data_IF_597385839445
#
_entry.id   IF_597385839445
#
_cell.length_a   1.000
_cell.length_b   1.000
_cell.length_c   1.000
_cell.angle_alpha   90.00
_cell.angle_beta   90.00
_cell.angle_gamma   90.00
#
_symmetry.space_group_name_H-M   'P 1'
#
loop_
_entity.id
_entity.type
_entity.pdbx_description
1 polymer ?
#
# COMPACT_ATOMS: atom_id res chain seq x y z
N UNK A 1 -7.68 -25.70 23.70
CA UNK A 1 -6.72 -25.35 24.67
C UNK A 1 -5.55 -25.79 24.49
N UNK A 2 -4.24 -25.44 23.69
CA UNK A 2 -2.99 -25.96 23.50
C UNK A 2 -2.68 -24.58 22.63
N UNK A 3 -0.99 -24.39 23.12
CA UNK A 3 -0.65 -22.62 22.71
C UNK A 3 0.30 -22.86 21.42
N UNK A 4 0.39 -21.66 20.88
CA UNK A 4 1.23 -21.09 19.67
C UNK A 4 2.46 -21.47 20.28
N UNK A 5 3.74 -21.66 18.76
CA UNK A 5 5.26 -20.97 19.29
C UNK A 5 5.24 -20.25 18.13
N UNK A 6 5.47 -18.94 18.33
CA UNK A 6 6.22 -18.15 17.47
C UNK A 6 7.67 -18.08 16.78
N UNK A 7 7.99 -18.35 15.72
CA UNK A 7 9.27 -18.18 14.78
C UNK A 7 8.95 -16.65 14.51
N UNK A 8 9.89 -16.17 14.63
CA UNK A 8 10.53 -14.86 13.92
C UNK A 8 11.46 -14.70 12.64
N UNK A 9 11.09 -14.16 11.80
CA UNK A 9 11.65 -14.54 10.53
C UNK A 9 11.14 -14.37 8.94
N UNK A 10 11.12 -12.84 8.84
CA UNK A 10 10.77 -12.90 6.80
C UNK A 10 9.32 -12.91 6.71
N UNK A 11 8.88 -11.71 6.22
CA UNK A 11 7.67 -11.39 6.33
C UNK A 11 7.16 -11.92 4.58
N UNK A 12 6.47 -13.14 4.77
CA UNK A 12 5.35 -14.09 4.10
C UNK A 12 4.78 -14.90 4.69
N UNK A 13 3.35 -14.36 5.14
CA UNK A 13 2.49 -15.31 5.92
C UNK A 13 1.55 -15.51 4.98
N UNK A 14 2.26 -16.92 4.50
CA UNK A 14 1.52 -17.73 3.28
C UNK A 14 1.02 -19.42 3.86
N UNK A 15 -0.08 -19.24 4.79
CA UNK A 15 -0.83 -20.01 5.27
C UNK A 15 -0.34 -21.28 4.12
N UNK A 16 0.73 -22.46 4.69
CA UNK A 16 0.80 -23.24 3.82
C UNK A 16 -0.19 -24.40 4.27
N UNK A 17 -1.46 -24.87 3.57
CA UNK A 17 -2.42 -25.68 4.38
C UNK A 17 -1.46 -27.41 4.06
N UNK A 18 -0.97 -28.31 4.62
CA UNK A 18 -0.64 -29.67 4.49
C UNK A 18 -1.71 -30.54 5.35
N UNK A 19 -2.75 -30.88 4.97
CA UNK A 19 -3.83 -31.87 5.31
C UNK A 19 -3.39 -33.34 5.09
N UNK A 20 -2.65 -33.69 6.53
CA UNK A 20 -2.66 -35.12 6.63
C UNK A 20 -3.93 -36.23 6.63
N UNK A 21 -5.06 -36.28 5.78
CA UNK A 21 -6.30 -36.94 5.88
C UNK A 21 -6.75 -38.20 6.53
N UNK A 22 -7.63 -38.22 7.08
CA UNK A 22 -8.52 -39.17 7.47
C UNK A 22 -10.37 -39.27 6.96
N UNK A 23 -10.61 -40.08 6.24
CA UNK A 23 -12.20 -40.43 6.30
C UNK A 23 -12.17 -40.29 4.34
N UNK A 24 -12.73 -41.49 3.81
CA UNK A 24 -13.28 -41.43 2.30
C UNK A 24 -14.59 -40.93 2.53
N UNK A 25 -13.91 -39.12 1.51
CA UNK A 25 -14.54 -38.80 0.77
C UNK A 25 -14.97 -39.39 -0.28
N UNK A 26 -15.82 -38.64 -0.93
CA UNK A 26 -16.36 -38.94 -2.53
C UNK A 26 -15.61 -38.47 -3.23
N UNK A 27 -14.87 -39.03 -4.26
CA UNK A 27 -13.67 -38.55 -5.03
C UNK A 27 -14.32 -37.17 -5.79
N UNK A 28 -15.14 -37.22 -6.20
CA UNK A 28 -16.22 -35.82 -6.61
C UNK A 28 -16.57 -34.80 -5.87
N UNK A 29 -16.05 -34.74 -4.43
CA UNK A 29 -16.08 -33.94 -3.51
C UNK A 29 -14.50 -33.43 -2.56
N UNK A 30 -13.77 -34.30 -3.42
CA UNK A 30 -12.16 -34.03 -2.36
C UNK A 30 -11.73 -32.83 -3.08
N UNK A 31 -11.73 -31.36 -2.33
CA UNK A 31 -11.27 -30.41 -2.84
C UNK A 31 -9.66 -30.36 -3.96
N UNK A 32 -8.73 -31.05 -3.26
CA UNK A 32 -7.49 -31.17 -4.03
C UNK A 32 -7.80 -32.06 -5.25
N UNK A 33 -9.26 -32.83 -5.48
CA UNK A 33 -9.16 -33.74 -6.88
C UNK A 33 -9.91 -32.36 -7.89
N UNK A 34 -10.41 -31.57 -7.00
CA UNK A 34 -11.35 -30.43 -7.83
C UNK A 34 -10.59 -29.39 -8.38
N UNK A 35 -9.21 -29.03 -7.93
CA UNK A 35 -8.36 -27.62 -8.05
C UNK A 35 -7.39 -28.86 -9.54
N UNK A 36 -7.17 -30.07 -8.74
CA UNK A 36 -6.00 -30.64 -10.18
C UNK A 36 -6.70 -31.21 -11.36
N UNK A 37 -8.01 -30.84 -11.59
CA UNK A 37 -9.18 -31.48 -12.39
C UNK A 37 -9.37 -30.26 -13.48
N UNK A 38 -9.68 -28.86 -12.32
CA UNK A 38 -9.69 -27.70 -13.59
C UNK A 38 -8.48 -27.68 -13.96
N UNK A 39 -7.23 -27.91 -13.44
CA UNK A 39 -5.34 -27.46 -14.00
C UNK A 39 -5.60 -28.69 -14.99
N UNK A 40 -5.76 -29.37 -15.10
CA UNK A 40 -5.74 -30.67 -15.70
C UNK A 40 -6.69 -30.47 -17.22
N UNK A 41 -7.67 -29.80 -17.30
CA UNK A 41 -8.27 -29.13 -18.23
C UNK A 41 -7.80 -28.25 -18.72
N UNK A 42 -6.98 -27.28 -18.30
CA UNK A 42 -6.91 -25.89 -18.59
C UNK A 42 -5.50 -26.59 -19.05
N UNK A 43 -4.53 -27.40 -19.36
CA UNK A 43 -3.41 -28.07 -19.89
C UNK A 43 -3.87 -28.99 -20.64
N UNK A 44 -4.69 -29.12 -21.08
CA UNK A 44 -5.55 -29.95 -22.19
C UNK A 44 -5.42 -28.78 -23.35
N UNK A 45 -5.69 -28.23 -23.07
CA UNK A 45 -6.27 -26.15 -23.67
C UNK A 45 -5.36 -25.77 -23.90
N UNK A 46 -3.93 -25.51 -23.95
CA UNK A 46 -3.01 -24.65 -23.39
C UNK A 46 -2.18 -25.48 -25.36
N UNK A 47 -2.06 -26.45 -25.53
CA UNK A 47 -1.33 -26.50 -26.84
C UNK A 47 -0.26 -26.73 -27.05
N UNK A 48 0.77 -26.17 -25.99
CA UNK A 48 1.91 -26.08 -25.38
C UNK A 48 2.54 -27.13 -24.51
N UNK A 49 2.90 -28.02 -24.74
CA UNK A 49 3.30 -29.48 -24.02
C UNK A 49 3.85 -29.04 -22.82
N UNK A 50 5.05 -28.95 -22.46
CA UNK A 50 6.18 -29.27 -21.15
C UNK A 50 5.97 -27.49 -20.22
N UNK A 51 4.97 -26.81 -20.71
CA UNK A 51 4.65 -25.80 -20.00
C UNK A 51 4.48 -25.70 -18.53
N UNK A 52 5.52 -24.92 -17.78
CA UNK A 52 4.60 -24.35 -16.66
C UNK A 52 3.50 -23.55 -16.73
N UNK A 53 2.51 -24.29 -15.90
CA UNK A 53 0.90 -23.37 -16.07
C UNK A 53 1.01 -22.35 -14.56
N UNK A 54 0.77 -21.13 -14.76
CA UNK A 54 0.15 -20.38 -13.61
C UNK A 54 -0.74 -19.68 -13.84
N UNK A 55 -1.62 -19.34 -13.08
CA UNK A 55 -3.34 -18.91 -12.96
C UNK A 55 -3.81 -18.40 -11.74
N UNK A 56 -4.63 -18.16 -11.97
CA UNK A 56 -5.53 -17.08 -11.38
C UNK A 56 -7.00 -17.19 -11.31
N UNK A 57 -7.65 -17.61 -10.10
CA UNK A 57 -9.65 -17.11 -10.28
C UNK A 57 -9.72 -16.20 -9.33
N UNK A 58 -10.51 -15.34 -9.33
CA UNK A 58 -10.92 -13.99 -8.59
C UNK A 58 -12.46 -14.76 -8.97
N UNK A 59 -13.27 -14.81 -7.39
CA UNK A 59 -14.56 -14.96 -7.16
C UNK A 59 -15.12 -14.97 -6.48
N UNK A 60 -16.11 -14.04 -6.84
CA UNK A 60 -17.49 -13.54 -5.53
C UNK A 60 -18.44 -13.29 -5.81
N UNK A 61 -19.81 -13.65 -5.09
CA UNK A 61 -21.21 -14.15 -5.63
C UNK A 61 -20.96 -15.43 -6.47
N UNK A 62 -22.05 -14.82 -7.81
CA UNK A 62 -21.98 -15.56 -9.42
C UNK A 62 -20.95 -14.95 -9.93
N UNK A 63 -20.00 -14.03 -10.02
CA UNK A 63 -19.02 -13.29 -10.48
C UNK A 63 -17.62 -13.85 -10.66
N UNK A 64 -17.10 -14.35 -11.42
CA UNK A 64 -15.49 -15.30 -11.98
C UNK A 64 -14.79 -13.98 -13.11
N UNK A 65 -13.56 -13.99 -12.83
CA UNK A 65 -12.35 -13.52 -13.86
C UNK A 65 -11.44 -14.48 -13.25
N UNK A 66 -10.95 -15.20 -14.79
CA UNK A 66 -9.78 -16.10 -15.00
C UNK A 66 -8.76 -15.43 -15.88
N UNK A 67 -7.68 -15.27 -15.38
CA UNK A 67 -6.41 -15.49 -16.28
C UNK A 67 -5.38 -16.66 -15.74
N UNK A 68 -5.20 -17.56 -17.15
CA UNK A 68 -3.72 -18.67 -17.17
C UNK A 68 -3.17 -18.43 -18.49
N UNK A 69 -1.82 -18.55 -17.49
CA UNK A 69 -0.26 -18.57 -18.74
C UNK A 69 0.25 -19.34 -18.55
N UNK A 70 0.30 -20.38 -19.70
CA UNK A 70 1.57 -21.33 -19.81
C UNK A 70 3.30 -20.43 -20.53
N UNK A 71 3.94 -20.82 -19.30
CA UNK A 71 5.09 -20.54 -19.21
C UNK A 71 6.12 -21.21 -20.42
N UNK A 72 6.73 -20.87 -21.18
CA UNK A 72 7.78 -21.95 -21.67
C UNK A 72 9.19 -21.20 -21.78
N UNK A 73 10.73 -21.61 -21.82
CA UNK A 73 11.95 -20.50 -21.75
C UNK A 73 11.98 -19.72 -22.56
N UNK A 74 10.78 -19.47 -23.41
CA UNK A 74 11.42 -18.30 -24.16
C UNK A 74 9.74 -17.33 -24.08
N UNK A 75 8.51 -17.64 -24.01
CA UNK A 75 7.54 -16.96 -24.15
C UNK A 75 6.65 -17.60 -22.91
N UNK A 76 5.55 -16.40 -22.68
CA UNK A 76 4.34 -16.43 -22.10
C UNK A 76 2.82 -16.19 -22.69
N UNK A 77 2.22 -17.29 -23.14
CA UNK A 77 1.37 -17.35 -23.84
C UNK A 77 0.17 -17.58 -22.86
N UNK A 78 -1.33 -16.32 -23.15
CA UNK A 78 -2.27 -16.73 -22.46
C UNK A 78 -3.41 -18.14 -22.72
N UNK A 79 -3.56 -18.68 -21.99
CA UNK A 79 -4.45 -20.06 -22.11
C UNK A 79 -6.19 -19.51 -21.58
N UNK A 80 -7.07 -20.09 -23.06
CA UNK A 80 -8.43 -19.71 -23.16
C UNK A 80 -8.82 -20.26 -21.29
N UNK A 81 -9.32 -20.16 -20.67
CA UNK A 81 -10.27 -20.42 -19.42
C UNK A 81 -11.78 -21.14 -19.94
N UNK A 82 -11.83 -22.46 -20.05
CA UNK A 82 -13.02 -23.07 -20.49
C UNK A 82 -13.98 -23.13 -18.87
N UNK A 83 -15.14 -23.18 -19.39
CA UNK A 83 -16.04 -23.70 -18.18
C UNK A 83 -16.32 -24.48 -17.39
N UNK A 84 -15.76 -25.51 -17.47
CA UNK A 84 -15.29 -26.84 -16.75
C UNK A 84 -14.58 -26.57 -16.32
N UNK A 85 -13.70 -26.03 -16.01
CA UNK A 85 -12.43 -25.56 -14.98
C UNK A 85 -12.74 -24.69 -13.99
N UNK A 86 -13.78 -23.55 -14.89
CA UNK A 86 -14.18 -22.59 -13.57
C UNK A 86 -15.38 -23.36 -12.79
N UNK A 87 -16.03 -24.20 -13.01
CA UNK A 87 -17.12 -24.92 -12.68
C UNK A 87 -16.52 -25.86 -11.32
N UNK A 88 -15.57 -26.49 -11.71
CA UNK A 88 -14.31 -27.53 -10.97
C UNK A 88 -13.90 -26.13 -9.78
N UNK A 89 -13.28 -25.07 -10.11
CA UNK A 89 -13.31 -24.12 -8.84
C UNK A 89 -13.78 -23.62 -8.00
N UNK A 90 -15.29 -23.39 -8.72
CA UNK A 90 -16.36 -22.94 -7.95
C UNK A 90 -17.00 -23.85 -6.41
N UNK A 91 -16.84 -25.31 -7.28
CA UNK A 91 -17.26 -26.41 -6.33
C UNK A 91 -16.10 -26.28 -5.45
N UNK A 92 -14.87 -26.02 -5.63
CA UNK A 92 -13.75 -26.18 -4.89
C UNK A 92 -14.04 -24.98 -3.64
N UNK A 93 -14.15 -23.76 -4.21
CA UNK A 93 -14.48 -22.39 -3.52
C UNK A 93 -15.73 -22.99 -2.09
N UNK A 94 -16.78 -23.82 -2.53
CA UNK A 94 -17.82 -23.92 -1.86
C UNK A 94 -17.12 -25.32 -1.27
N UNK A 95 -16.31 -25.84 -1.13
CA UNK A 95 -15.85 -26.78 0.04
C UNK A 95 -14.99 -26.10 1.09
N UNK A 96 -14.03 -25.14 0.33
CA UNK A 96 -13.22 -24.52 1.56
C UNK A 96 -13.49 -23.21 2.04
N UNK A 97 -14.08 -22.83 2.21
CA UNK A 97 -14.92 -21.75 2.99
C UNK A 97 -14.42 -22.00 4.26
N UNK A 98 -13.59 -21.12 4.30
CA UNK A 98 -13.05 -21.11 6.25
C UNK A 98 -13.87 -20.03 7.06
N UNK A 99 -13.34 -19.88 8.51
CA UNK A 99 -13.83 -18.56 9.35
C UNK A 99 -13.84 -17.64 8.83
N UNK A 100 -13.14 -16.78 8.16
CA UNK A 100 -12.84 -15.31 7.32
C UNK A 100 -13.89 -15.23 6.21
N UNK A 101 -14.47 -16.45 6.00
CA UNK A 101 -15.59 -16.79 4.75
C UNK A 101 -14.32 -17.18 3.78
N UNK A 102 -15.51 -16.87 2.31
CA UNK A 102 -14.66 -17.94 1.19
C UNK A 102 -13.50 -16.71 0.50
N UNK A 103 -12.25 -17.44 0.48
CA UNK A 103 -11.39 -16.55 -0.36
C UNK A 103 -11.98 -16.28 -1.55
N UNK A 104 -10.89 -15.19 -1.69
CA UNK A 104 -11.34 -13.93 -3.09
C UNK A 104 -10.52 -14.35 -4.23
N UNK A 105 -9.32 -14.92 -3.98
CA UNK A 105 -8.73 -15.14 -4.82
C UNK A 105 -7.90 -16.80 -4.65
N UNK A 106 -7.97 -17.61 -5.92
CA UNK A 106 -6.82 -18.70 -6.22
C UNK A 106 -6.17 -18.78 -6.86
N UNK A 107 -4.89 -18.78 -6.44
CA UNK A 107 -3.30 -18.45 -7.37
C UNK A 107 -3.42 -20.02 -7.45
N UNK A 108 -2.70 -20.30 -8.62
CA UNK A 108 -2.05 -21.72 -8.94
C UNK A 108 -1.13 -21.71 -9.35
N UNK A 109 0.26 -22.70 -9.25
CA UNK A 109 1.22 -23.13 -10.22
C UNK A 109 1.02 -24.07 -10.53
N UNK A 110 1.55 -24.57 -11.80
CA UNK A 110 1.62 -26.30 -11.81
C UNK A 110 2.79 -26.51 -13.10
N UNK A 111 3.78 -27.03 -12.38
CA UNK A 111 4.98 -27.87 -13.63
C UNK A 111 4.67 -28.75 -14.37
N UNK A 112 5.19 -29.11 -15.27
CA UNK A 112 5.37 -30.20 -16.20
C UNK A 112 5.40 -31.34 -15.38
N UNK A 113 5.86 -31.67 -14.49
CA UNK A 113 5.90 -32.86 -13.21
C UNK A 113 4.60 -33.19 -12.87
N UNK A 114 3.91 -31.89 -13.03
CA UNK A 114 2.25 -32.41 -12.37
C UNK A 114 2.49 -31.60 -10.52
N UNK A 115 3.71 -31.46 -10.45
CA UNK A 115 3.71 -30.66 -8.91
C UNK A 115 2.27 -29.60 -9.04
N UNK A 116 1.91 -29.12 -8.13
CA UNK A 116 0.68 -28.64 -8.40
C UNK A 116 0.86 -27.28 -6.68
N UNK A 117 0.99 -25.93 -7.03
CA UNK A 117 0.93 -25.07 -5.66
C UNK A 117 -0.22 -24.52 -5.86
N UNK A 118 -0.81 -24.00 -4.84
CA UNK A 118 -2.24 -23.59 -4.76
C UNK A 118 -2.07 -22.80 -3.49
N UNK A 119 -2.27 -21.14 -3.54
CA UNK A 119 -2.45 -19.91 -2.68
C UNK A 119 -3.85 -19.98 -2.48
N UNK A 120 -4.46 -19.76 -1.41
CA UNK A 120 -6.08 -19.04 -1.51
C UNK A 120 -5.38 -17.05 -0.73
N UNK A 121 -6.11 -16.27 -1.44
CA UNK A 121 -5.60 -15.20 -1.12
C UNK A 121 -7.14 -14.72 -0.22
N UNK A 122 -7.61 -13.89 0.86
CA UNK A 122 -8.28 -13.30 0.97
C UNK A 122 -8.92 -12.11 1.27
N UNK A 123 -7.68 -11.38 0.29
CA UNK A 123 -7.62 -9.96 0.43
C UNK A 123 -6.71 -9.12 1.40
N UNK A 124 -5.96 -9.63 1.90
CA UNK A 124 -4.68 -8.98 2.58
C UNK A 124 -4.49 -7.36 2.31
N UNK A 125 -4.24 -7.79 0.51
CA UNK A 125 -3.81 -6.79 -0.09
C UNK A 125 -4.73 -6.24 -1.07
N UNK A 126 -5.11 -5.23 -1.51
CA UNK A 126 -5.91 -4.75 -2.77
C UNK A 126 -5.85 -5.64 -3.93
N UNK A 127 -7.13 -5.97 -4.59
CA UNK A 127 -6.92 -7.06 -5.96
C UNK A 127 -6.68 -6.02 -6.83
N UNK A 128 -5.61 -6.30 -7.95
CA UNK A 128 -5.12 -5.77 -9.11
C UNK A 128 -6.84 -5.28 -9.98
N UNK A 129 -6.85 -4.01 -10.54
CA UNK A 129 -8.07 -4.13 -11.38
C UNK A 129 -8.64 -5.42 -12.71
N UNK A 130 -7.38 -5.64 -13.30
CA UNK A 130 -7.93 -6.47 -14.41
C UNK A 130 -8.65 -7.95 -13.60
N UNK A 131 -8.22 -8.01 -12.26
CA UNK A 131 -8.29 -9.18 -11.17
C UNK A 131 -9.98 -8.92 -10.46
N UNK A 132 -10.53 -7.46 -10.50
CA UNK A 132 -11.52 -7.04 -9.44
C UNK A 132 -12.83 -7.50 -10.22
N UNK A 133 -13.54 -7.62 -9.09
CA UNK A 133 -15.07 -8.20 -9.61
C UNK A 133 -15.65 -6.85 -9.05
N UNK A 134 -17.11 -6.91 -9.56
CA UNK A 134 -18.27 -5.88 -9.18
C UNK A 134 -18.01 -5.74 -7.70
N UNK A 135 -18.37 -4.45 -7.13
CA UNK A 135 -18.78 -3.65 -5.79
C UNK A 135 -20.05 -4.97 -5.36
N UNK A 136 -21.05 -4.88 -6.16
CA UNK A 136 -22.12 -5.66 -5.65
C UNK A 136 -22.03 -6.99 -6.25
N UNK A 137 -21.57 -7.56 -6.67
CA UNK A 137 -20.53 -9.18 -6.27
C UNK A 137 -19.73 -9.72 -4.92
N UNK A 138 -18.82 -8.49 -4.77
CA UNK A 138 -18.26 -8.76 -3.09
C UNK A 138 -19.44 -8.32 -2.33
N UNK A 139 -20.44 -7.81 -2.60
CA UNK A 139 -21.53 -6.97 -1.74
C UNK A 139 -22.29 -8.36 -0.83
N UNK A 140 -23.04 -9.26 -2.31
CA UNK A 140 -23.39 -10.75 -1.97
C UNK A 140 -22.81 -11.53 -1.65
N UNK A 141 -21.49 -11.58 -1.96
CA UNK A 141 -20.54 -12.55 -1.24
C UNK A 141 -20.79 -12.04 0.45
N UNK A 142 -20.21 -11.44 0.56
CA UNK A 142 -19.99 -10.61 1.97
C UNK A 142 -21.60 -11.33 2.99
N UNK A 143 -22.76 -10.89 2.33
CA UNK A 143 -24.44 -11.04 2.63
C UNK A 143 -24.46 -12.72 3.03
N UNK A 144 -24.05 -13.07 2.19
CA UNK A 144 -23.81 -14.75 2.10
C UNK A 144 -22.96 -15.05 3.10
N UNK A 145 -21.72 -14.79 3.27
CA UNK A 145 -20.67 -15.33 4.22
C UNK A 145 -20.17 -14.40 5.13
N UNK A 146 -21.22 -14.01 5.65
CA UNK A 146 -20.68 -12.63 7.11
C UNK A 146 -19.69 -13.20 7.67
N UNK A 147 -18.53 -12.25 7.88
CA UNK A 147 -17.37 -12.64 8.24
C UNK A 147 -16.52 -11.33 8.85
N UNK A 148 -15.78 -11.69 10.03
CA UNK A 148 -15.59 -10.87 11.15
C UNK A 148 -14.38 -9.78 10.57
N UNK A 149 -13.28 -10.59 9.55
CA UNK A 149 -12.37 -9.67 8.85
C UNK A 149 -12.44 -9.55 7.91
N UNK A 150 -13.25 -8.04 7.28
CA UNK A 150 -13.17 -7.57 6.36
C UNK A 150 -12.30 -6.16 6.06
N UNK A 151 -10.94 -6.60 4.53
CA UNK A 151 -10.24 -5.62 4.56
C UNK A 151 -10.62 -4.42 4.49
N UNK A 152 -10.08 -3.19 4.85
CA UNK A 152 -10.60 -1.70 4.53
C UNK A 152 -10.55 -1.82 3.09
N UNK A 153 -9.58 -2.13 2.02
CA UNK A 153 -10.23 -1.79 0.87
C UNK A 153 -11.06 -2.60 0.27
N UNK A 154 -12.12 -3.37 0.72
CA UNK A 154 -12.55 -3.84 0.32
C UNK A 154 -14.60 -3.19 0.93
N UNK A 155 -14.41 -2.75 1.99
CA UNK A 155 -15.63 -2.05 3.11
C UNK A 155 -15.28 -1.03 1.91
N UNK A 156 -14.42 -0.35 1.63
CA UNK A 156 -14.23 0.89 0.56
C UNK A 156 -14.87 0.62 -0.76
N UNK A 157 -14.49 -0.53 -1.54
CA UNK A 157 -14.66 -0.36 -2.65
C UNK A 157 -16.32 -1.52 -2.69
N UNK A 158 -16.86 -1.81 -1.94
CA UNK A 158 -18.37 -2.03 -1.81
C UNK A 158 -19.30 -1.14 -0.95
N UNK A 159 -19.20 -0.23 -0.65
CA UNK A 159 -19.38 0.80 -0.02
C UNK A 159 -18.82 2.19 0.34
N UNK A 160 -18.26 2.57 -0.52
CA UNK A 160 -18.07 3.89 -0.92
C UNK A 160 -18.92 4.47 -1.58
N UNK A 161 -19.47 6.03 -1.41
CA UNK A 161 -20.32 6.32 -2.19
C UNK A 161 -19.52 7.84 -2.24
N UNK A 162 -18.57 8.16 -1.99
CA UNK A 162 -17.93 9.51 -2.14
C UNK A 162 -17.65 10.28 -0.70
N UNK A 163 -18.27 9.95 0.11
CA UNK A 163 -18.00 10.57 1.50
C UNK A 163 -16.72 11.47 1.76
N UNK A 164 -16.03 11.05 1.11
CA UNK A 164 -14.35 11.68 1.48
C UNK A 164 -14.37 12.75 0.69
N UNK A 165 -15.03 12.51 -0.62
CA UNK A 165 -14.65 13.80 -1.61
C UNK A 165 -14.91 15.38 -1.00
N UNK A 166 -14.13 16.45 -1.29
CA UNK A 166 -14.25 17.85 -1.09
C UNK A 166 -14.45 18.41 -2.20
N UNK A 167 -15.44 18.71 -3.12
CA UNK A 167 -15.37 19.43 -4.31
C UNK A 167 -15.27 20.89 -3.82
N UNK A 168 -14.31 21.67 -5.22
CA UNK A 168 -14.05 22.84 -4.80
C UNK A 168 -15.08 23.95 -4.18
N UNK A 169 -16.83 23.64 -5.02
CA UNK A 169 -18.01 24.29 -4.36
C UNK A 169 -17.92 23.51 -3.02
N UNK A 170 -17.77 22.41 -2.41
CA UNK A 170 -18.22 21.80 -1.08
C UNK A 170 -17.27 23.03 -0.71
N UNK A 171 -15.78 23.22 -0.42
CA UNK A 171 -14.89 24.10 0.23
C UNK A 171 -15.50 25.10 0.31
N UNK A 172 -16.02 26.29 -0.48
CA UNK A 172 -16.27 27.61 -0.20
C UNK A 172 -17.36 27.37 0.59
N UNK A 173 -18.32 26.82 0.46
CA UNK A 173 -19.70 26.82 0.88
C UNK A 173 -18.99 26.47 2.85
N UNK A 174 -18.02 25.03 3.11
CA UNK A 174 -17.90 24.69 4.17
C UNK A 174 -16.60 25.78 5.10
N UNK A 175 -16.59 26.68 4.48
CA UNK A 175 -15.40 27.27 5.07
C UNK A 175 -15.79 29.07 5.82
N UNK A 176 -17.42 29.21 5.83
CA UNK A 176 -17.77 29.90 6.40
C UNK A 176 -18.45 29.84 7.74
N UNK A 177 -17.88 28.50 8.60
CA UNK A 177 -17.97 28.02 10.08
C UNK A 177 -17.22 28.40 10.73
N UNK A 178 -16.96 29.26 12.20
CA UNK A 178 -15.59 29.38 13.41
C UNK A 178 -16.27 27.61 13.73
N UNK A 179 -14.90 26.77 13.40
CA UNK A 179 -15.17 25.77 13.94
C UNK A 179 -13.67 25.71 14.52
N UNK A 180 -13.63 24.31 15.48
CA UNK A 180 -12.21 24.57 16.06
C UNK A 180 -11.42 23.60 14.89
N UNK A 181 -10.09 24.36 14.89
CA UNK A 181 -9.29 23.85 14.25
C UNK A 181 -8.37 23.25 15.18
N UNK A 182 -7.42 22.27 15.08
CA UNK A 182 -6.06 21.97 16.30
C UNK A 182 -4.58 22.60 15.37
N UNK A 183 -3.95 23.18 15.81
CA UNK A 183 -2.75 23.11 16.04
C UNK A 183 -1.73 22.11 15.85
N UNK A 184 -1.40 21.04 15.16
CA UNK A 184 -0.75 20.12 15.28
C UNK A 184 1.07 20.10 14.83
N UNK A 185 1.24 20.88 15.45
CA UNK A 185 2.94 20.86 15.13
C UNK A 185 3.52 20.26 15.92
N UNK A 186 3.07 19.28 16.99
CA UNK A 186 3.64 18.50 17.75
C UNK A 186 3.28 16.79 16.82
N UNK A 187 2.16 17.08 15.76
CA UNK A 187 1.95 15.28 15.57
C UNK A 187 3.05 15.48 14.30
N UNK A 188 3.08 16.36 13.43
CA UNK A 188 4.28 16.75 12.45
C UNK A 188 5.74 17.43 12.24
N UNK A 189 6.88 17.35 12.05
CA UNK A 189 8.17 18.11 11.66
C UNK A 189 7.13 19.48 11.11
N UNK A 190 7.94 20.91 10.55
CA UNK A 190 7.73 21.78 10.35
C UNK A 190 7.86 21.33 8.24
N UNK A 191 7.01 22.31 7.74
CA UNK A 191 6.92 21.67 6.65
C UNK A 191 7.95 21.72 5.79
N UNK A 192 9.14 22.47 5.58
CA UNK A 192 10.20 22.62 4.75
C UNK A 192 11.19 21.34 5.44
N UNK A 193 11.28 21.13 7.15
CA UNK A 193 11.81 19.60 7.01
C UNK A 193 11.36 18.56 6.55
N UNK A 194 10.06 18.48 6.58
CA UNK A 194 9.42 17.40 6.40
C UNK A 194 9.27 17.33 4.90
N UNK A 195 9.21 17.75 4.05
CA UNK A 195 9.95 17.84 2.39
C UNK A 195 11.14 17.86 2.25
N UNK A 196 12.18 18.29 3.14
CA UNK A 196 13.73 18.06 2.80
C UNK A 196 13.74 16.68 2.95
N UNK A 197 13.08 15.72 4.16
CA UNK A 197 13.33 14.69 4.55
C UNK A 197 13.23 13.70 3.83
N UNK A 198 11.50 13.76 3.17
CA UNK A 198 11.21 13.09 2.26
C UNK A 198 11.83 12.91 0.79
N UNK A 199 12.26 13.91 0.50
CA UNK A 199 12.80 13.96 -0.27
C UNK A 199 14.20 13.03 -0.69
N UNK A 200 15.07 13.32 0.40
CA UNK A 200 16.28 12.94 0.83
C UNK A 200 16.10 11.03 0.64
N UNK A 201 14.88 10.76 1.12
CA UNK A 201 14.26 9.12 0.95
C UNK A 201 14.03 9.00 -0.38
N UNK A 202 13.09 10.00 -1.00
CA UNK A 202 13.20 9.63 -2.14
C UNK A 202 14.26 9.27 -3.59
N UNK A 203 15.19 10.37 -3.01
CA UNK A 203 16.56 9.70 -3.90
C UNK A 203 16.95 8.57 -3.80
N UNK A 204 17.13 7.87 -2.72
CA UNK A 204 17.42 7.06 -2.27
C UNK A 204 16.64 5.93 -2.62
N UNK A 205 15.30 5.70 -2.65
CA UNK A 205 14.23 4.88 -3.48
C UNK A 205 14.03 4.53 -4.59
N UNK A 206 14.42 5.61 -5.43
CA UNK A 206 14.35 6.04 -7.01
C UNK A 206 15.87 5.97 -7.19
N UNK A 207 16.79 6.14 -6.81
CA UNK A 207 18.14 5.63 -7.30
C UNK A 207 18.48 3.96 -6.96
N UNK A 208 17.56 3.29 -6.09
CA UNK A 208 17.68 1.88 -5.97
C UNK A 208 17.15 0.81 -6.55
N UNK A 209 15.88 1.92 -7.33
CA UNK A 209 15.10 0.75 -8.74
C UNK A 209 13.59 0.32 -7.84
N UNK A 210 13.74 0.64 -6.20
CA UNK A 210 12.53 -0.11 -5.57
C UNK A 210 11.31 -0.01 -5.88
N UNK A 211 9.97 -0.57 -6.39
CA UNK A 211 9.09 -0.43 -6.68
C UNK A 211 8.34 0.39 -5.58
N UNK A 212 8.13 0.08 -4.41
CA UNK A 212 7.61 0.68 -3.55
C UNK A 212 8.87 1.63 -3.06
N UNK A 213 8.17 3.23 -2.45
CA UNK A 213 8.79 3.84 -1.91
C UNK A 213 7.95 5.62 -1.62
N UNK A 214 9.20 6.19 -1.68
CA UNK A 214 8.89 7.67 -1.62
C UNK A 214 9.38 8.10 -3.14
N UNK A 215 8.59 9.15 -3.69
CA UNK A 215 8.82 9.68 -5.33
C UNK A 215 8.48 11.65 -4.82
N UNK A 216 9.54 12.41 -5.26
CA UNK A 216 9.62 13.55 -5.42
C UNK A 216 9.23 14.45 -7.26
N UNK A 217 7.89 15.49 -6.92
CA UNK A 217 7.85 16.39 -8.44
C UNK A 217 8.23 17.35 -7.54
N UNK A 218 7.98 18.74 -8.24
CA UNK A 218 8.29 19.98 -7.68
C UNK A 218 7.31 20.68 -7.02
N UNK A 219 5.84 19.73 -6.97
CA UNK A 219 4.42 20.38 -6.32
C UNK A 219 3.99 19.32 -5.66
N UNK A 220 4.42 17.83 -5.78
CA UNK A 220 4.08 16.71 -4.83
C UNK A 220 5.54 16.01 -4.28
N UNK A 221 5.20 15.23 -3.21
CA UNK A 221 5.49 14.08 -2.90
C UNK A 221 4.81 12.83 -2.80
N UNK A 222 4.89 11.67 -3.32
CA UNK A 222 4.03 10.39 -2.93
C UNK A 222 4.97 9.74 -1.98
N UNK A 223 3.96 8.96 -1.33
CA UNK A 223 4.96 7.55 -0.27
C UNK A 223 3.84 6.68 -0.56
N UNK A 224 4.13 5.13 -1.11
CA UNK A 224 3.72 3.87 -0.88
C UNK A 224 4.94 3.62 -0.16
N UNK A 225 3.90 2.76 1.43
CA UNK A 225 4.44 1.73 1.93
C UNK A 225 3.94 0.44 2.19
N UNK A 226 4.15 -0.14 2.63
CA UNK A 226 3.52 -1.47 2.99
C UNK A 226 2.50 -1.40 3.65
N UNK A 227 2.30 -0.52 4.79
CA UNK A 227 0.42 -0.25 5.45
C UNK A 227 -0.22 0.54 5.12
N UNK A 228 0.64 1.55 3.93
CA UNK A 228 -0.33 3.12 3.63
C UNK A 228 0.50 3.60 2.83
N UNK A 229 0.16 4.71 2.86
CA UNK A 229 0.32 5.98 1.85
C UNK A 229 -0.18 7.24 2.20
N UNK A 230 0.77 7.84 1.60
CA UNK A 230 0.57 9.74 1.21
C UNK A 230 0.56 10.38 0.39
N UNK A 231 0.28 11.60 0.25
CA UNK A 231 0.57 12.91 -1.01
C UNK A 231 0.90 13.97 -0.14
N UNK A 232 1.76 14.62 -0.02
CA UNK A 232 1.80 15.83 0.30
C UNK A 232 2.05 16.66 -0.91
N UNK A 233 1.42 17.52 -1.04
CA UNK A 233 1.60 18.82 -1.99
C UNK A 233 1.87 19.90 -1.10
N UNK A 234 2.85 20.27 -1.96
CA UNK A 234 3.20 21.89 -1.94
C UNK A 234 2.24 22.91 -2.93
N UNK A 235 1.44 24.28 -2.12
CA UNK A 235 0.62 25.16 -2.89
C UNK A 235 1.31 26.37 -2.76
N UNK A 236 1.25 27.29 -3.30
CA UNK A 236 2.07 29.08 -3.75
C UNK A 236 1.27 29.14 -2.21
N UNK A 237 2.41 30.47 -1.85
CA UNK A 237 2.07 31.20 -0.73
C UNK A 237 2.26 30.62 0.51
N UNK A 238 2.86 29.62 0.74
CA UNK A 238 3.54 28.77 2.00
C UNK A 238 2.69 27.91 2.21
N UNK A 239 2.02 27.10 1.19
CA UNK A 239 0.95 26.04 1.84
C UNK A 239 1.08 24.91 1.48
N UNK A 240 0.73 24.09 2.36
CA UNK A 240 0.72 22.76 1.90
C UNK A 240 -0.44 21.75 2.40
N UNK A 241 -0.86 20.86 1.85
CA UNK A 241 -1.86 19.13 2.56
C UNK A 241 -0.58 18.59 2.44
N UNK A 242 -0.89 17.79 3.48
CA UNK A 242 -0.89 16.52 3.54
C UNK A 242 -1.52 15.47 4.37
N UNK A 243 -1.78 13.97 3.17
CA UNK A 243 -2.74 13.56 3.24
C UNK A 243 -3.00 12.18 2.36
N UNK A 244 -3.58 11.31 3.69
CA UNK A 244 -3.49 9.79 3.08
C UNK A 244 -4.46 8.80 3.90
N UNK A 245 -3.75 7.54 4.40
CA UNK A 245 -3.77 7.11 5.25
C UNK A 245 -3.53 5.39 4.99
N UNK A 246 -3.45 4.65 6.02
CA UNK A 246 -3.29 3.59 6.06
C UNK A 246 -4.10 2.09 5.92
N UNK A 247 -3.59 1.13 5.19
CA UNK A 247 -4.66 -0.13 4.60
C UNK A 247 -5.55 -0.53 5.55
N UNK A 248 -4.91 -0.80 7.14
CA UNK A 248 -5.64 -0.84 8.17
C UNK A 248 -6.13 -0.24 9.13
N UNK A 249 -6.57 1.20 8.23
CA UNK A 249 -7.55 2.19 9.30
C UNK A 249 -8.70 1.56 10.02
N UNK A 250 -8.19 2.07 11.36
CA UNK A 250 -9.10 1.28 12.09
C UNK A 250 -10.40 2.12 12.52
N UNK A 251 -10.15 3.60 12.54
CA UNK A 251 -11.14 5.19 12.02
C UNK A 251 -11.89 4.57 10.95
N UNK A 252 -11.35 4.35 10.10
CA UNK A 252 -12.35 3.42 8.75
C UNK A 252 -13.03 2.07 8.83
N UNK A 253 -12.39 1.53 9.56
CA UNK A 253 -12.64 0.27 9.43
C UNK A 253 -14.08 0.74 10.43
N UNK A 254 -13.95 1.18 11.42
CA UNK A 254 -14.89 1.56 12.55
C UNK A 254 -16.37 2.42 11.67
N UNK A 255 -15.94 2.92 11.10
CA UNK A 255 -17.07 4.03 10.26
C UNK A 255 -17.51 3.18 9.26
N UNK A 256 -16.91 2.48 8.43
CA UNK A 256 -17.74 1.29 7.49
C UNK A 256 -18.65 0.52 8.73
N UNK A 257 -18.38 -0.16 9.35
CA UNK A 257 -18.59 -1.17 9.74
C UNK A 257 -19.96 -0.21 10.70
N UNK A 258 -20.25 0.69 10.68
CA UNK A 258 -21.19 1.96 11.17
C UNK A 258 -21.15 1.60 12.80
N UNK A 259 -20.03 1.57 13.37
CA UNK A 259 -20.13 1.31 14.99
C UNK A 259 -19.59 3.21 15.64
N UNK A 260 -19.44 3.80 14.04
CA UNK A 260 -19.02 5.53 14.55
C UNK A 260 -19.59 6.14 13.54
N UNK A 261 -19.67 7.55 13.82
CA UNK A 261 -19.98 8.46 12.53
C UNK A 261 -18.84 8.58 11.76
N UNK A 262 -18.75 8.81 10.45
CA UNK A 262 -18.29 8.98 9.60
C UNK A 262 -17.29 10.25 10.18
N UNK A 263 -15.48 9.97 10.20
CA UNK A 263 -14.78 11.33 10.30
C UNK A 263 -14.74 12.52 9.47
N UNK A 264 -14.77 13.50 9.97
CA UNK A 264 -15.23 14.71 9.15
C UNK A 264 -13.91 14.88 9.17
N UNK A 265 -13.17 14.73 8.46
CA UNK A 265 -11.12 14.89 8.10
C UNK A 265 -10.67 16.70 7.83
N UNK A 266 -12.10 17.27 7.28
CA UNK A 266 -11.97 18.94 6.61
C UNK A 266 -12.54 19.71 7.87
N UNK A 267 -13.02 19.18 8.56
CA UNK A 267 -13.49 20.20 9.48
C UNK A 267 -12.73 21.18 9.83
N UNK A 268 -13.22 22.70 9.76
CA UNK A 268 -12.56 23.40 9.79
C UNK A 268 -11.11 24.00 8.76
N UNK A 269 -11.51 23.26 7.37
CA UNK A 269 -10.43 23.40 6.22
C UNK A 269 -10.72 24.23 6.14
N UNK A 270 -9.24 24.89 5.34
CA UNK A 270 -9.55 26.31 4.50
C UNK A 270 -10.52 26.16 2.90
N UNK A 271 -11.14 27.05 2.56
CA UNK A 271 -11.84 27.48 1.20
C UNK A 271 -10.61 26.58 0.04
N UNK A 272 -9.54 26.89 0.04
CA UNK A 272 -8.31 26.00 -0.93
C UNK A 272 -8.09 24.78 -0.76
N UNK A 273 -8.42 23.63 0.64
CA UNK A 273 -8.43 22.16 0.40
C UNK A 273 -9.33 22.02 -0.27
N UNK A 274 -9.03 21.09 -1.66
CA UNK A 274 -10.24 20.22 -2.05
C UNK A 274 -9.27 18.96 -2.50
N UNK A 275 -10.59 18.48 -3.72
CA UNK A 275 -9.87 17.22 -4.51
C UNK A 275 -8.82 17.19 -5.19
N UNK A 276 -8.29 18.20 -5.68
CA UNK A 276 -7.10 19.03 -6.75
C UNK A 276 -5.95 18.20 -5.95
N UNK A 277 -5.66 18.81 -4.45
CA UNK A 277 -4.69 18.38 -3.92
C UNK A 277 -4.06 17.18 -2.55
N UNK A 278 -5.72 16.35 -2.82
CA UNK A 278 -5.64 15.27 -2.02
C UNK A 278 -4.86 13.93 -2.78
N UNK A 279 -4.82 13.06 -1.61
CA UNK A 279 -4.01 11.88 -2.12
C UNK A 279 -5.41 11.08 -2.73
N UNK A 280 -5.56 10.41 -3.68
CA UNK A 280 -6.57 9.63 -4.41
C UNK A 280 -7.26 8.42 -3.50
N UNK A 281 -7.15 8.09 -2.27
CA UNK A 281 -7.26 7.91 -1.30
C UNK A 281 -8.61 8.08 -0.60
N UNK A 282 -8.84 9.47 -0.61
CA UNK A 282 -10.13 10.04 -1.00
C UNK A 282 -11.03 10.25 -1.59
N UNK A 283 -10.82 9.78 -3.24
CA UNK A 283 -12.19 9.28 -3.86
C UNK A 283 -12.25 7.88 -3.84
N UNK A 284 -11.28 6.90 -3.59
CA UNK A 284 -12.01 5.79 -2.81
C UNK A 284 -12.04 5.23 -1.73
N UNK A 285 -12.16 6.52 -0.62
CA UNK A 285 -13.04 6.01 0.43
C UNK A 285 -12.13 5.75 1.38
N UNK A 286 -10.60 5.96 1.68
CA UNK A 286 -9.94 5.10 1.96
C UNK A 286 -8.72 6.37 2.68
N UNK A 287 -9.39 7.49 2.76
CA UNK A 287 -8.21 8.77 3.17
C UNK A 287 -8.36 8.34 5.02
N UNK A 288 -7.55 8.52 5.84
CA UNK A 288 -7.80 8.58 7.27
C UNK A 288 -6.87 9.53 7.97
N UNK A 289 -5.67 10.58 7.39
CA UNK A 289 -5.67 11.62 7.89
C UNK A 289 -5.72 12.55 7.19
N UNK A 290 -5.78 13.82 7.40
CA UNK A 290 -5.61 15.05 6.46
C UNK A 290 -5.09 16.31 7.58
N UNK A 291 -3.89 16.58 6.67
CA UNK A 291 -3.12 18.16 7.72
C UNK A 291 -3.06 18.82 6.75
N UNK A 292 -3.09 20.31 6.99
CA UNK A 292 -2.86 21.45 6.46
C UNK A 292 -1.84 22.21 6.73
N UNK A 293 -0.96 23.16 6.14
CA UNK A 293 0.27 23.81 6.70
C UNK A 293 -0.72 24.95 6.14
N UNK A 294 -0.11 26.45 6.57
CA UNK A 294 -0.93 27.65 6.68
C UNK A 294 -0.16 28.47 7.48
N UNK A 295 0.46 29.68 7.21
CA UNK A 295 1.11 30.17 8.28
C UNK A 295 1.60 30.00 8.96
N UNK A 296 2.83 28.74 9.04
CA UNK A 296 3.60 28.62 9.56
C UNK A 296 3.57 27.36 10.62
N UNK A 297 2.38 27.10 10.51
CA UNK A 297 1.77 25.67 11.71
C UNK A 297 0.85 25.11 10.85
N UNK A 298 1.35 23.74 10.98
CA UNK A 298 0.40 22.35 10.89
C UNK A 298 -1.30 22.69 11.35
N UNK A 299 -2.18 22.16 11.00
CA UNK A 299 -3.45 22.16 11.14
C UNK A 299 -4.04 20.42 10.68
N UNK A 300 -5.38 20.57 11.53
CA UNK A 300 -6.03 19.16 10.86
C UNK A 300 -7.14 19.50 11.98
N UNK A 301 -8.33 18.59 11.14
CA UNK A 301 -9.55 18.51 12.23
C UNK A 301 -9.65 17.85 13.16
N UNK A 302 -10.44 18.25 14.49
CA UNK A 302 -10.48 17.42 15.15
C UNK A 302 -11.18 15.53 15.11
N UNK A 303 -10.94 15.08 15.57
CA UNK A 303 -11.25 13.54 15.08
C UNK A 303 -11.61 12.96 16.73
N UNK A 304 -13.31 12.56 16.63
CA UNK A 304 -13.76 11.95 18.11
C UNK A 304 -12.37 11.11 18.71
N UNK A 305 -12.15 11.21 20.13
CA UNK A 305 -11.13 10.09 20.71
C UNK A 305 -12.32 8.92 20.61
N UNK A 306 -11.92 8.37 19.77
CA UNK A 306 -12.79 6.95 19.87
C UNK A 306 -12.06 5.67 20.23
N UNK A 307 -13.26 5.43 21.45
CA UNK A 307 -12.66 4.74 22.36
C UNK A 307 -13.03 3.33 21.57
N UNK A 308 -12.68 2.66 20.76
CA UNK A 308 -12.84 1.57 20.08
C UNK A 308 -12.95 0.21 20.76
N UNK A 309 -13.37 -0.80 21.21
CA UNK A 309 -12.74 -2.02 21.82
C UNK A 309 -12.32 -3.30 20.64
N UNK A 310 -11.28 -3.17 21.24
CA UNK A 310 -10.52 -4.15 19.89
C UNK A 310 -9.57 -4.99 21.02
N UNK A 311 -9.26 -6.34 20.67
CA UNK A 311 -8.62 -7.36 21.39
C UNK A 311 -7.14 -6.80 21.27
N UNK A 312 -6.45 -6.74 22.58
CA UNK A 312 -5.37 -6.84 23.34
C UNK A 312 -4.94 -5.04 23.44
N UNK A 313 -4.41 -4.74 24.43
CA UNK A 313 -3.86 -3.77 25.50
C UNK A 313 -3.79 -2.28 24.57
N UNK A 314 -3.87 -2.27 23.01
CA UNK A 314 -3.83 -1.04 22.40
C UNK A 314 -4.86 -0.07 22.03
N UNK A 315 -5.04 0.58 23.05
CA UNK A 315 -6.30 1.66 22.88
C UNK A 315 -5.83 2.23 21.05
N UNK A 316 -6.44 2.66 19.77
CA UNK A 316 -6.88 3.20 19.26
C UNK A 316 -5.93 4.84 19.21
N UNK A 317 -5.02 5.19 18.68
CA UNK A 317 -4.56 6.69 18.53
C UNK A 317 -4.47 6.75 16.89
N UNK A 318 -4.71 8.58 17.32
CA UNK A 318 -4.35 8.95 15.98
C UNK A 318 -3.03 9.26 15.70
N UNK A 319 -1.95 9.05 16.08
CA UNK A 319 -0.56 8.82 15.79
C UNK A 319 -0.39 7.86 15.45
N UNK A 320 -1.45 6.73 15.32
CA UNK A 320 -1.10 5.51 14.47
C UNK A 320 -1.56 5.94 13.12
N UNK A 321 -2.43 6.29 12.35
CA UNK A 321 -3.25 6.48 11.44
C UNK A 321 -2.13 7.81 10.73
N UNK A 322 -1.27 8.19 11.06
CA UNK A 322 -0.03 9.18 10.22
C UNK A 322 1.02 8.22 10.68
N UNK A 323 1.35 7.38 11.41
CA UNK A 323 2.77 6.31 11.57
C UNK A 323 2.37 5.36 10.80
N UNK A 324 1.40 4.92 10.64
CA UNK A 324 0.99 3.55 9.20
C UNK A 324 0.99 4.13 7.82
N UNK A 325 0.73 5.79 7.28
CA UNK A 325 0.53 5.73 5.99
C UNK A 325 1.34 7.23 5.31
N UNK A 326 2.60 7.28 6.56
CA UNK A 326 3.68 8.43 6.22
C UNK A 326 5.07 7.92 6.33
N UNK A 327 6.10 7.89 5.67
CA UNK A 327 7.38 7.37 6.00
C UNK A 327 8.00 8.00 7.12
N UNK A 328 8.95 7.04 7.88
CA UNK A 328 9.06 7.28 9.19
C UNK A 328 10.37 8.31 9.09
N UNK A 329 10.02 9.45 8.75
CA UNK A 329 10.91 10.89 8.46
C UNK A 329 10.78 12.16 9.53
N UNK A 330 10.05 11.45 11.13
CA UNK A 330 9.51 12.70 12.04
C UNK A 330 10.91 13.46 12.72
N UNK A 331 12.28 12.69 12.42
CA UNK A 331 13.33 12.86 12.48
C UNK A 331 14.78 13.04 11.19
N UNK A 332 15.52 13.59 11.79
CA UNK A 332 16.64 13.36 11.00
C UNK A 332 17.11 11.66 11.31
N UNK A 333 16.63 11.49 12.08
CA UNK A 333 17.63 10.22 12.55
C UNK A 333 16.60 9.28 12.05
N UNK A 334 15.13 9.34 12.45
CA UNK A 334 14.73 8.40 11.67
C UNK A 334 14.27 8.24 10.36
N UNK A 335 14.76 9.17 9.95
CA UNK A 335 15.01 9.67 8.13
C UNK A 335 16.11 8.57 7.33
N UNK A 336 16.80 8.60 8.39
CA UNK A 336 18.49 8.26 7.97
C UNK A 336 18.27 7.16 8.36
N UNK A 337 18.01 6.27 9.66
CA UNK A 337 17.56 4.89 9.50
C UNK A 337 16.67 4.63 8.86
N UNK A 338 15.84 5.14 8.33
CA UNK A 338 14.50 4.44 7.06
C UNK A 338 15.68 4.58 5.51
N UNK A 339 16.58 5.73 5.81
CA UNK A 339 17.43 5.46 4.06
C UNK A 339 18.28 4.02 4.04
N UNK A 340 18.89 3.63 5.37
CA UNK A 340 19.84 3.28 5.74
C UNK A 340 19.15 1.29 5.62
N UNK A 341 17.68 1.47 6.08
CA UNK A 341 16.91 0.35 5.91
C UNK A 341 16.85 -0.34 4.66
N UNK A 342 16.28 0.69 3.91
CA UNK A 342 16.33 0.65 1.97
C UNK A 342 17.38 0.14 1.46
N UNK A 343 18.20 0.68 1.74
CA UNK A 343 19.91 0.05 1.39
C UNK A 343 20.08 -1.75 1.62
N UNK A 344 19.94 -1.66 2.66
CA UNK A 344 19.98 -2.80 3.31
C UNK A 344 18.79 -3.83 2.45
N UNK A 345 17.76 -3.36 2.01
CA UNK A 345 16.54 -4.24 1.87
C UNK A 345 16.82 -4.46 0.22
N UNK A 346 17.92 -3.69 -0.79
CA UNK A 346 18.26 -4.63 -1.71
C UNK A 346 19.82 -4.92 -1.64
N UNK A 347 19.99 -5.42 -0.71
CA UNK A 347 21.17 -6.28 -0.48
C UNK A 347 22.50 -5.30 0.05
N UNK A 348 22.64 -4.17 0.03
CA UNK A 348 23.85 -3.04 -0.18
C UNK A 348 24.06 -3.55 1.58
N UNK A 349 25.67 -4.01 1.66
CA UNK A 349 26.44 -4.69 3.23
C UNK A 349 26.81 -3.17 3.45
N UNK A 350 26.43 -2.77 4.42
CA UNK A 350 27.42 -1.23 4.79
C UNK A 350 28.46 -1.44 4.84
N UNK A 351 29.87 -0.93 4.46
CA UNK A 351 31.11 -0.72 4.62
C UNK A 351 31.39 0.42 5.36
N UNK A 352 31.62 0.91 6.74
CA UNK A 352 32.14 2.33 7.45
C UNK A 352 30.79 2.93 8.07
N UNK A 353 30.81 3.98 8.38
CA UNK A 353 29.78 4.70 9.26
C UNK A 353 28.43 4.98 8.12
N UNK A 354 27.98 4.72 8.42
CA UNK A 354 26.12 4.51 7.49
C UNK A 354 25.30 5.41 7.86
N UNK A 355 25.43 5.12 9.32
CA UNK A 355 24.51 6.21 10.03
C UNK A 355 24.82 7.39 9.85
N UNK A 356 25.89 7.79 10.05
CA UNK A 356 26.75 9.10 10.23
C UNK A 356 26.72 9.26 8.65
N UNK A 357 26.70 9.03 7.25
CA UNK A 357 26.39 9.23 6.29
C UNK A 357 24.68 9.36 5.42
N UNK A 358 23.85 8.67 6.00
CA UNK A 358 22.82 8.63 6.10
C UNK A 358 21.86 10.37 6.42
N UNK A 359 22.55 10.38 7.88
CA UNK A 359 22.57 11.34 8.32
C UNK A 359 22.94 12.79 7.79
N UNK A 360 24.37 12.51 7.12
CA UNK A 360 24.59 13.86 6.52
C UNK A 360 23.99 14.22 5.34
N UNK A 361 23.34 12.97 4.12
CA UNK A 361 22.69 13.72 3.29
C UNK A 361 21.31 13.95 4.01
N UNK A 362 20.61 13.44 4.85
CA UNK A 362 19.61 14.29 5.28
C UNK A 362 19.56 15.58 5.63
N UNK A 363 20.70 16.02 6.23
CA UNK A 363 20.89 17.18 6.99
C UNK A 363 21.16 18.03 6.25
N UNK A 364 22.22 17.97 4.97
CA UNK A 364 22.13 18.48 3.54
C UNK A 364 20.86 18.29 2.67
N UNK A 365 20.13 18.01 2.88
CA UNK A 365 18.82 18.30 2.23
C UNK A 365 18.24 19.13 3.00
N UNK A 366 17.81 19.37 3.75
CA UNK A 366 17.24 20.08 5.30
C UNK A 366 18.08 21.27 5.23
N UNK A 367 19.23 21.62 4.60
CA UNK A 367 19.99 23.04 4.59
C UNK A 367 19.90 23.38 2.95
N UNK A 368 19.07 22.69 2.17
CA UNK A 368 19.12 22.67 0.62
C UNK A 368 20.25 22.58 0.11
N UNK A 369 21.52 21.67 0.49
CA UNK A 369 22.79 21.84 -0.02
C UNK A 369 23.54 20.40 -0.55
N UNK A 370 22.29 19.32 -0.07
CA UNK A 370 22.62 18.54 -1.16
C UNK A 370 23.52 18.04 -2.52
N UNK A 371 24.22 16.77 -2.78
CA UNK A 371 24.73 17.39 -3.85
C UNK A 371 24.98 15.18 -4.26
N UNK A 372 25.83 15.35 -5.30
CA UNK A 372 25.77 14.22 -5.72
C UNK A 372 27.07 13.29 -4.58
N UNK A 373 27.72 14.44 -4.39
CA UNK A 373 28.74 14.08 -2.99
C UNK A 373 27.94 13.11 -1.70
N UNK A 374 27.25 13.90 -1.55
CA UNK A 374 26.43 13.57 0.05
C UNK A 374 25.58 11.76 -0.45
N UNK A 375 25.54 11.81 -2.05
CA UNK A 375 24.62 10.81 -2.20
C UNK A 375 26.14 9.35 -2.25
N UNK A 376 27.04 10.13 -2.91
CA UNK A 376 28.04 8.96 -3.28
C UNK A 376 29.15 8.44 -2.09
N UNK A 377 28.83 9.46 -0.57
CA UNK A 377 29.24 8.98 0.72
C UNK A 377 28.27 7.99 1.39
N UNK A 378 27.06 7.80 0.78
CA UNK A 378 26.60 6.54 0.96
C UNK A 378 27.20 5.32 1.01
N UNK A 379 27.81 5.25 0.16
CA UNK A 379 28.57 4.25 -0.81
C UNK A 379 29.66 4.03 -0.79
N UNK A 380 30.52 4.41 0.46
CA UNK A 380 31.87 4.00 1.21
C UNK A 380 32.96 3.17 0.24
N UNK A 381 32.15 1.88 -0.14
CA UNK A 381 32.96 1.15 -1.49
C UNK A 381 32.72 1.49 -2.62
N UNK A 382 32.39 2.60 -2.61
CA UNK A 382 31.73 2.92 -4.39
C UNK A 382 30.18 2.53 -4.32
N UNK A 383 29.70 3.50 -5.68
CA UNK A 383 28.69 3.16 -6.06
C UNK A 383 28.05 2.22 -6.94
N UNK A 384 26.97 1.06 -6.33
CA UNK A 384 26.83 0.09 -6.84
C UNK A 384 25.98 0.43 -8.31
N UNK A 385 26.82 -0.52 -9.60
CA UNK A 385 26.49 -0.22 -10.89
C UNK A 385 24.50 -0.25 -11.21
N UNK A 386 24.15 -0.76 -10.36
CA UNK A 386 22.55 -0.66 -10.28
C UNK A 386 21.46 0.40 -9.54
N UNK A 387 22.76 1.34 -9.11
CA UNK A 387 22.34 2.36 -8.48
C UNK A 387 22.12 3.52 -9.32
N UNK A 388 21.31 3.97 -10.02
CA UNK A 388 21.01 5.04 -10.61
C UNK A 388 20.85 6.69 -10.19
N UNK A 389 22.54 7.01 -9.92
CA UNK A 389 22.80 8.49 -9.37
C UNK A 389 22.01 8.95 -10.34
N UNK A 390 21.68 9.58 -11.22
CA UNK A 390 21.11 10.42 -12.15
C UNK A 390 19.60 10.54 -11.58
N UNK A 391 19.04 9.27 -11.54
CA UNK A 391 17.88 9.58 -10.89
C UNK A 391 17.38 10.13 -9.33
N UNK A 392 18.38 9.34 -8.41
CA UNK A 392 18.37 10.01 -7.26
C UNK A 392 18.84 11.57 -7.28
N UNK A 393 19.81 11.88 -8.19
CA UNK A 393 19.58 13.57 -8.19
C UNK A 393 18.85 14.32 -8.72
N UNK A 394 17.69 13.81 -9.57
CA UNK A 394 16.55 14.45 -10.02
C UNK A 394 15.44 14.49 -9.12
N UNK A 395 15.76 13.21 -7.86
CA UNK A 395 14.86 13.54 -7.02
C UNK A 395 15.03 14.31 -5.81
N UNK A 396 16.12 14.98 -5.70
CA UNK A 396 16.89 15.78 -4.88
C UNK A 396 16.57 17.43 -5.30
N UNK A 397 16.78 17.91 -6.84
CA UNK A 397 16.78 18.51 -7.55
C UNK A 397 15.21 18.90 -7.68
N UNK A 398 13.79 18.26 -7.82
CA UNK A 398 12.36 18.33 -8.15
C UNK A 398 12.12 18.97 -6.99
N UNK A 399 12.47 17.96 -5.25
CA UNK A 399 12.58 19.07 -4.33
C UNK A 399 13.05 20.64 -3.51
N UNK A 400 14.03 20.83 -4.72
CA UNK A 400 14.80 22.33 -4.60
C UNK A 400 15.57 22.04 -3.14
N UNK A 401 16.41 20.81 -2.84
CA UNK A 401 17.07 20.83 -1.79
C UNK A 401 18.65 20.31 -2.41
N UNK A 402 19.01 20.77 -4.01
CA UNK A 402 20.24 20.51 -4.20
C UNK A 402 20.89 22.15 -4.11
N UNK A 403 22.27 21.81 -3.77
CA UNK A 403 22.91 22.92 -3.50
C UNK A 403 22.89 23.60 -5.85
N UNK A 404 22.68 24.62 -5.68
CA UNK A 404 22.71 25.07 -7.26
C UNK A 404 24.08 25.62 -7.07
N UNK A 405 24.53 25.68 -8.21
CA UNK A 405 25.79 26.15 -8.63
C UNK A 405 25.53 27.33 -8.63
N UNK A 406 26.51 28.30 -8.25
CA UNK A 406 26.55 29.66 -8.32
C UNK A 406 26.34 29.98 -10.38
N UNK A 407 25.05 30.64 -10.30
CA UNK A 407 25.19 31.19 -11.84
C UNK A 407 25.96 32.01 -12.11
N UNK A 408 27.00 31.90 -12.80
CA UNK A 408 27.98 32.53 -13.43
C UNK A 408 27.25 33.16 -14.41
N UNK A 409 26.90 34.28 -13.83
CA UNK A 409 26.39 35.92 -14.98
C UNK A 409 27.27 36.33 -15.76
N UNK A 410 27.22 36.08 -17.17
CA UNK A 410 28.35 35.97 -17.82
C UNK A 410 27.21 37.73 -18.41
N UNK A 411 28.14 38.71 -17.81
CA UNK A 411 27.93 40.12 -17.93
C UNK A 411 27.61 40.50 -19.39
#
# INVERSE_FOLDING_TARGET
>A
MWWLRRSEGSGAVGCQVEYRGRGMSDPGQDPQVLVAQAVQTLRQNAHVGDAKLQGIFSMAGDEVVAQVVALTAERAYAIPVVSAAVESIRRYRTLTVGSDGPWLRLLFESDDSGDLRIRLDYGATEIPAEQLLSADAYRRDIDRHPRQNIPLWLLAYVSNTGQQLRSAADARVGSTAAVDVLVADNDLPPLPLLWARMAAYAAVCRGSGVSVGSRTDPSFQQYIGDAGGCILARLPSDRAILSGGRDDSWLLTAAYRGSIAWPDLYRGAPEWLHNLYLDPRAAAGRLSFCYWWEGGHWYRAELPDVAVPFGDDHSWSRADEVAGGVPAVWTRADAAELIAKTLAGIGFEPIGDHTGTALGLVAAAEAQTASEQHLAELFAGGVPQDFDMAEAIAQLDAADVLMRAASVSWS
#
